data_IF_527839009373
#
_entry.id   IF_527839009373
#
_cell.length_a   1.000
_cell.length_b   1.000
_cell.length_c   1.000
_cell.angle_alpha   90.00
_cell.angle_beta   90.00
_cell.angle_gamma   90.00
#
_symmetry.space_group_name_H-M   'P 1'
#
loop_
_entity.id
_entity.type
_entity.pdbx_description
1 polymer ?
#
# COMPACT_ATOMS: atom_id res chain seq x y z
N UNK A 1 -11.88 -1.64 -15.09
CA UNK A 1 -11.40 -0.56 -13.77
C UNK A 1 -11.42 0.70 -14.55
N UNK A 2 -12.33 1.71 -12.65
CA UNK A 2 -12.21 2.88 -13.33
C UNK A 2 -10.93 3.52 -13.82
N UNK A 3 -10.65 4.52 -14.58
CA UNK A 3 -9.68 5.37 -15.61
C UNK A 3 -9.10 5.93 -14.01
N UNK A 4 -7.95 5.27 -13.80
CA UNK A 4 -7.20 6.61 -12.88
C UNK A 4 -7.55 8.10 -13.70
N UNK A 5 -6.84 8.95 -12.46
CA UNK A 5 -7.13 10.50 -12.93
C UNK A 5 -5.83 10.53 -14.08
N UNK A 6 -5.56 11.33 -14.91
CA UNK A 6 -5.20 11.54 -15.87
C UNK A 6 -3.59 11.51 -15.27
N UNK A 7 -3.03 10.62 -15.33
CA UNK A 7 -1.54 10.85 -14.65
C UNK A 7 -0.71 11.41 -15.52
N UNK A 8 -0.47 11.63 -16.34
CA UNK A 8 0.64 12.56 -16.93
C UNK A 8 0.56 13.84 -16.56
N UNK A 9 -0.82 14.62 -16.38
CA UNK A 9 -1.14 15.78 -16.33
C UNK A 9 -0.94 16.10 -14.88
N UNK A 10 -1.35 15.23 -13.67
CA UNK A 10 -1.49 15.13 -12.28
C UNK A 10 0.29 14.89 -12.02
N UNK A 11 1.08 14.42 -12.63
CA UNK A 11 2.22 14.00 -12.42
C UNK A 11 3.03 15.19 -12.40
N UNK A 12 2.36 15.78 -13.57
CA UNK A 12 3.37 17.41 -14.30
C UNK A 12 2.63 18.50 -12.93
N UNK A 13 1.59 18.36 -12.81
CA UNK A 13 1.04 19.65 -11.93
C UNK A 13 1.93 19.19 -10.33
N UNK A 14 2.41 17.91 -9.98
CA UNK A 14 3.01 17.87 -8.59
C UNK A 14 4.40 18.45 -8.73
N UNK A 15 5.18 18.09 -9.69
CA UNK A 15 6.23 18.31 -10.30
C UNK A 15 6.12 19.97 -10.03
N UNK A 16 5.64 20.62 -10.79
CA UNK A 16 5.17 22.39 -11.23
C UNK A 16 4.99 22.60 -9.59
N UNK A 17 4.58 21.87 -8.73
CA UNK A 17 4.38 22.46 -7.30
C UNK A 17 2.75 22.93 -7.86
N UNK A 18 1.84 23.07 -8.52
CA UNK A 18 0.60 23.32 -9.06
C UNK A 18 -0.46 23.29 -7.32
N UNK A 19 -0.43 24.18 -6.68
CA UNK A 19 -1.07 24.03 -5.40
C UNK A 19 -2.95 23.99 -6.11
N UNK A 20 -3.17 24.51 -7.05
CA UNK A 20 -4.51 24.97 -7.18
C UNK A 20 -5.07 23.86 -8.11
N UNK A 21 -4.09 23.12 -8.92
CA UNK A 21 -4.86 22.02 -9.78
C UNK A 21 -6.00 21.15 -9.21
N UNK A 22 -5.74 20.95 -8.04
CA UNK A 22 -7.36 20.29 -7.07
C UNK A 22 -8.26 21.10 -7.37
N UNK A 23 -8.21 22.15 -7.61
CA UNK A 23 -9.30 23.18 -7.22
C UNK A 23 -10.14 23.12 -8.83
N UNK A 24 -9.07 23.21 -9.39
CA UNK A 24 -9.61 23.22 -11.33
C UNK A 24 -9.94 21.89 -11.86
N UNK A 25 -10.00 20.65 -10.94
CA UNK A 25 -10.48 19.33 -11.07
C UNK A 25 -12.00 19.86 -11.18
N UNK A 26 -12.38 18.89 -12.46
CA UNK A 26 -13.97 18.44 -12.37
C UNK A 26 -14.40 17.66 -11.00
N UNK A 27 -15.54 17.25 -11.09
CA UNK A 27 -16.12 16.54 -9.94
C UNK A 27 -16.38 14.92 -9.81
N UNK A 28 -16.31 14.92 -11.51
CA UNK A 28 -15.87 13.14 -11.61
C UNK A 28 -14.20 13.01 -11.56
N UNK A 29 -13.25 13.98 -12.12
CA UNK A 29 -12.07 14.05 -11.80
C UNK A 29 -11.32 14.10 -9.93
N UNK A 30 -12.11 14.64 -9.16
CA UNK A 30 -12.25 14.20 -7.84
C UNK A 30 -12.07 13.18 -7.14
N UNK A 31 -13.28 12.68 -8.03
CA UNK A 31 -13.60 11.52 -7.40
C UNK A 31 -12.55 10.54 -7.91
N UNK A 32 -11.67 10.33 -9.06
CA UNK A 32 -10.76 9.66 -9.36
C UNK A 32 -9.62 10.18 -8.87
N UNK A 33 -9.43 11.01 -8.64
CA UNK A 33 -7.80 11.20 -7.56
C UNK A 33 -8.19 10.35 -5.83
N UNK A 34 -6.91 9.97 -6.20
CA UNK A 34 -6.04 8.80 -4.92
C UNK A 34 -4.87 9.26 -4.60
N UNK A 35 -5.23 10.08 -3.13
CA UNK A 35 -4.11 10.71 -2.04
C UNK A 35 -2.85 9.45 -2.38
N UNK A 36 -3.50 8.40 -1.83
CA UNK A 36 -2.54 6.67 -1.59
C UNK A 36 -1.70 6.69 -2.68
N UNK A 37 -2.49 6.49 -4.37
CA UNK A 37 -2.07 6.45 -5.63
C UNK A 37 -0.62 7.63 -6.04
N UNK A 38 -1.13 8.72 -5.61
CA UNK A 38 -0.36 9.60 -6.26
C UNK A 38 0.82 9.98 -5.14
N UNK A 39 0.59 9.26 -4.23
CA UNK A 39 1.61 9.29 -3.20
C UNK A 39 2.67 8.39 -3.55
N UNK A 40 2.46 7.07 -4.16
CA UNK A 40 3.54 6.11 -4.67
C UNK A 40 4.27 6.09 -5.60
N UNK A 41 3.71 7.07 -6.63
CA UNK A 41 4.24 7.32 -7.98
C UNK A 41 5.10 8.65 -7.34
N UNK A 42 4.85 9.49 -6.64
CA UNK A 42 5.42 10.50 -6.31
C UNK A 42 6.98 10.41 -5.37
N UNK A 43 6.94 9.68 -4.64
CA UNK A 43 7.61 8.88 -3.81
C UNK A 43 8.66 8.01 -5.18
N UNK A 44 8.29 7.39 -5.99
CA UNK A 44 9.20 7.02 -6.76
C UNK A 44 9.57 7.13 -8.67
N UNK A 45 10.66 7.90 -7.83
CA UNK A 45 11.10 9.05 -9.42
C UNK A 45 12.27 8.19 -9.53
N UNK A 46 12.72 8.23 -10.77
CA UNK A 46 13.74 7.56 -11.43
C UNK A 46 14.22 8.83 -12.01
N UNK A 47 16.15 8.86 -11.81
CA UNK A 47 16.49 10.23 -12.35
C UNK A 47 17.92 10.30 -11.37
N UNK A 48 18.49 11.24 -11.04
CA UNK A 48 19.49 11.68 -10.99
C UNK A 48 19.11 11.12 -8.83
N UNK A 49 20.18 11.31 -8.36
CA UNK A 49 20.15 11.08 -6.52
C UNK A 49 19.80 12.17 -5.88
N UNK A 50 19.92 13.30 -6.24
CA UNK A 50 19.32 14.52 -5.16
C UNK A 50 18.10 14.32 -5.18
N UNK A 51 17.56 14.65 -6.31
CA UNK A 51 15.79 14.51 -7.24
C UNK A 51 15.11 13.08 -6.37
N UNK A 52 15.97 12.05 -6.44
CA UNK A 52 15.18 10.56 -5.80
C UNK A 52 15.35 11.02 -4.74
N UNK A 53 16.26 11.38 -3.71
CA UNK A 53 16.23 11.33 -2.00
C UNK A 53 15.35 12.35 -1.99
N UNK A 54 15.41 14.04 -2.61
CA UNK A 54 14.37 14.82 -2.42
C UNK A 54 12.98 14.13 -2.37
N UNK A 55 12.28 13.55 -3.42
CA UNK A 55 10.79 13.26 -2.93
C UNK A 55 11.00 12.23 -2.28
N UNK A 56 11.53 11.15 -2.07
CA UNK A 56 11.30 9.95 -0.80
C UNK A 56 11.43 10.64 0.31
N UNK A 57 12.31 11.24 0.44
CA UNK A 57 12.34 12.44 1.99
C UNK A 57 10.75 13.08 1.96
N UNK A 58 10.82 13.95 1.50
CA UNK A 58 9.96 14.96 1.57
C UNK A 58 8.29 14.44 1.16
N UNK A 59 8.06 13.43 0.30
CA UNK A 59 6.85 12.64 0.56
C UNK A 59 6.84 11.92 1.49
N UNK A 60 7.61 11.80 2.23
CA UNK A 60 7.61 10.49 3.53
C UNK A 60 7.14 11.69 4.45
N UNK A 61 8.04 12.51 5.06
CA UNK A 61 7.81 13.54 5.57
C UNK A 61 6.54 14.45 5.66
N UNK A 62 6.21 14.73 4.48
CA UNK A 62 4.83 15.69 4.33
C UNK A 62 3.68 14.99 3.98
N UNK A 63 3.60 13.85 3.17
CA UNK A 63 2.17 13.21 3.12
C UNK A 63 2.27 11.90 4.02
N UNK A 64 3.21 10.93 3.72
CA UNK A 64 3.30 9.27 4.22
C UNK A 64 2.55 9.03 5.76
N UNK A 65 3.41 10.17 6.81
CA UNK A 65 3.19 9.69 7.76
C UNK A 65 1.74 9.94 8.26
N UNK A 66 1.18 11.08 7.98
CA UNK A 66 -0.50 11.28 7.96
C UNK A 66 -1.40 10.78 6.87
N UNK A 67 -1.03 10.21 5.84
CA UNK A 67 -2.00 10.16 4.80
C UNK A 67 -3.00 9.66 5.49
N UNK A 68 -3.41 8.56 6.16
CA UNK A 68 -4.57 7.91 6.36
C UNK A 68 -5.53 8.43 7.17
N UNK A 69 -5.11 9.61 7.98
CA UNK A 69 -5.40 10.53 9.10
C UNK A 69 -6.25 11.59 8.28
N UNK A 70 -5.48 12.20 7.23
CA UNK A 70 -6.09 13.14 6.51
C UNK A 70 -6.89 12.80 5.16
N UNK A 71 -6.75 11.71 5.07
CA UNK A 71 -7.23 11.11 3.17
C UNK A 71 -9.44 10.84 3.34
N UNK A 72 -9.05 11.30 4.76
CA UNK A 72 -10.70 10.98 5.16
C UNK A 72 -11.88 12.41 4.99
N UNK A 73 -11.00 13.51 5.25
CA UNK A 73 -11.57 14.62 4.67
C UNK A 73 -10.85 15.97 4.67
N UNK A 74 -10.04 16.03 4.04
CA UNK A 74 -8.56 16.83 3.57
C UNK A 74 -7.95 16.33 2.78
N UNK A 75 -8.58 15.81 1.55
CA UNK A 75 -7.78 15.26 -0.20
C UNK A 75 -7.31 16.73 -0.62
N UNK A 76 -7.83 18.09 -0.36
CA UNK A 76 -7.41 19.15 -1.07
C UNK A 76 -5.72 19.22 -0.14
N UNK A 77 -6.07 19.41 1.00
CA UNK A 77 -4.41 19.66 2.02
C UNK A 77 -3.70 18.50 1.46
N UNK A 78 -3.85 17.37 1.52
CA UNK A 78 -2.65 15.66 0.65
C UNK A 78 -2.38 15.88 -0.43
N UNK A 79 -3.24 17.24 -1.77
CA UNK A 79 -2.86 17.40 -2.98
C UNK A 79 -1.79 18.36 -2.68
N UNK A 80 -1.85 19.85 -1.23
CA UNK A 80 -0.84 20.74 -1.49
C UNK A 80 0.22 19.99 -0.68
N UNK A 81 0.27 19.30 -0.02
CA UNK A 81 1.38 18.86 0.43
C UNK A 81 1.93 17.96 -0.35
N UNK A 82 1.20 16.93 -1.25
CA UNK A 82 2.38 16.30 -2.52
C UNK A 82 3.04 17.21 -3.49
N UNK A 83 2.25 17.88 -3.92
CA UNK A 83 2.54 19.13 -4.96
C UNK A 83 3.93 19.92 -4.41
N UNK A 84 3.74 20.44 -3.03
CA UNK A 84 4.82 21.12 -2.47
C UNK A 84 5.99 19.77 -3.01
N UNK A 85 6.46 18.67 -2.90
CA UNK A 85 7.50 17.98 -2.80
C UNK A 85 7.88 17.87 -4.40
N UNK A 86 7.38 19.05 -5.23
CA UNK A 86 7.67 19.03 -6.43
C UNK A 86 8.90 19.50 -6.54
N UNK A 87 10.25 19.82 -7.53
CA UNK A 87 11.11 20.44 -8.00
C UNK A 87 11.01 21.28 -9.14
N UNK A 88 10.02 21.69 -9.55
CA UNK A 88 9.63 23.19 -10.56
C UNK A 88 10.08 22.22 -12.12
N UNK A 89 10.53 21.03 -11.94
CA UNK A 89 10.96 20.34 -13.02
C UNK A 89 10.11 19.22 -13.45
N UNK A 90 10.02 18.51 -14.34
CA UNK A 90 8.96 16.81 -15.17
C UNK A 90 9.95 15.94 -14.89
N UNK A 91 9.47 15.02 -14.17
CA UNK A 91 10.48 14.30 -13.47
C UNK A 91 9.29 12.53 -13.88
N UNK A 92 10.47 11.96 -14.14
CA UNK A 92 9.73 10.45 -14.46
C UNK A 92 9.64 9.48 -13.70
N UNK A 93 8.14 9.06 -13.08
CA UNK A 93 7.37 8.53 -12.02
C UNK A 93 7.42 7.29 -12.52
N UNK A 94 7.97 6.10 -12.28
CA UNK A 94 7.49 4.95 -12.26
C UNK A 94 6.61 4.05 -11.53
N UNK A 95 5.54 3.40 -11.77
CA UNK A 95 4.75 2.33 -10.96
C UNK A 95 5.46 1.37 -10.39
N UNK A 96 5.38 1.65 -9.26
CA UNK A 96 6.07 0.45 -8.27
C UNK A 96 4.80 -0.18 -7.42
N UNK A 97 4.83 -1.62 -7.80
CA UNK A 97 3.86 -2.61 -7.26
C UNK A 97 3.79 -2.60 -5.63
N UNK A 98 3.10 -2.36 -5.28
CA UNK A 98 2.91 -2.87 -3.74
C UNK A 98 3.39 -3.69 -3.04
N UNK A 99 3.87 -4.57 -2.02
CA UNK A 99 4.50 -5.73 -1.52
C UNK A 99 2.70 -6.21 -2.14
N UNK A 100 3.25 -7.68 -2.72
CA UNK A 100 2.45 -8.71 -2.98
C UNK A 100 1.57 -9.04 -1.34
N UNK A 101 0.39 -8.80 -1.22
CA UNK A 101 0.19 -9.44 -0.03
C UNK A 101 0.37 -10.98 -0.33
N UNK A 102 1.37 -11.37 0.68
CA UNK A 102 1.48 -12.99 1.15
C UNK A 102 0.06 -13.61 1.06
N UNK A 103 0.26 -14.19 0.21
CA UNK A 103 -1.47 -14.87 -0.23
C UNK A 103 -1.62 -15.62 1.32
N UNK A 104 -3.45 -15.37 1.48
CA UNK A 104 -3.48 -15.95 2.64
C UNK A 104 -3.66 -16.82 2.88
N UNK A 105 -2.68 -17.58 3.34
CA UNK A 105 -2.07 -18.95 3.52
C UNK A 105 -3.16 -19.39 4.59
N UNK A 106 -3.83 -20.61 4.61
CA UNK A 106 -5.07 -21.00 5.38
C UNK A 106 -5.05 -21.36 6.38
N UNK A 107 -3.58 -22.42 6.31
CA UNK A 107 -2.60 -23.04 7.71
C UNK A 107 -2.67 -21.92 8.27
N UNK A 108 -1.57 -21.16 7.87
CA UNK A 108 -1.41 -19.92 8.91
C UNK A 108 -2.37 -19.46 9.62
N UNK A 109 -3.30 -19.33 8.85
CA UNK A 109 -4.70 -17.97 9.63
C UNK A 109 -5.06 -19.62 10.95
N UNK A 110 -5.27 -20.92 10.64
CA UNK A 110 -5.50 -21.90 11.47
C UNK A 110 -4.46 -22.00 12.56
N UNK A 111 -3.09 -21.75 12.28
CA UNK A 111 -1.92 -21.86 13.49
C UNK A 111 -2.20 -20.87 14.34
N UNK A 112 -2.62 -19.29 13.79
CA UNK A 112 -2.91 -18.48 14.21
C UNK A 112 -3.80 -18.46 15.73
N UNK A 113 -5.33 -19.36 14.70
CA UNK A 113 -6.57 -19.58 15.67
C UNK A 113 -6.23 -20.25 16.80
N UNK A 114 -4.91 -21.47 16.62
CA UNK A 114 -4.74 -22.43 17.25
C UNK A 114 -3.97 -21.84 18.67
N UNK A 115 -3.03 -21.03 18.48
CA UNK A 115 -1.86 -20.18 19.23
C UNK A 115 -2.08 -18.74 19.02
N UNK A 116 -2.86 -18.36 19.54
CA UNK A 116 -2.78 -16.65 19.57
C UNK A 116 -2.24 -16.08 20.17
N UNK A 117 -1.36 -16.35 20.71
CA UNK A 117 0.07 -15.45 21.68
C UNK A 117 1.24 -16.20 20.84
N UNK A 118 1.14 -16.37 19.71
CA UNK A 118 2.14 -16.78 19.07
C UNK A 118 2.83 -15.68 18.35
N UNK A 119 3.91 -14.98 18.23
CA UNK A 119 4.31 -14.22 17.20
C UNK A 119 4.62 -15.07 15.51
N UNK A 120 4.42 -13.96 14.72
CA UNK A 120 4.09 -14.32 13.50
C UNK A 120 5.40 -15.46 12.82
N UNK A 121 6.43 -14.71 13.51
CA UNK A 121 8.00 -15.16 12.78
C UNK A 121 7.89 -17.17 13.54
N UNK A 122 7.33 -17.18 14.45
CA UNK A 122 6.72 -18.52 15.16
C UNK A 122 5.86 -19.57 14.59
N UNK A 123 4.70 -19.13 13.41
CA UNK A 123 3.30 -19.42 12.99
C UNK A 123 4.07 -19.60 11.69
N UNK A 124 5.36 -18.51 10.99
CA UNK A 124 5.98 -18.94 9.77
C UNK A 124 6.88 -20.66 9.97
N UNK A 125 7.72 -20.09 10.93
CA UNK A 125 8.54 -21.25 11.11
C UNK A 125 7.53 -22.42 11.15
N UNK A 126 6.56 -22.91 12.12
CA UNK A 126 5.78 -23.94 12.04
C UNK A 126 5.27 -24.43 10.66
N UNK A 127 4.88 -23.16 10.02
CA UNK A 127 4.76 -23.67 8.80
C UNK A 127 6.09 -24.17 7.28
N UNK A 128 7.01 -23.76 7.95
CA UNK A 128 7.77 -24.36 6.88
C UNK A 128 8.08 -25.78 7.16
N UNK A 129 8.74 -25.83 8.55
CA UNK A 129 9.05 -27.14 9.18
C UNK A 129 7.80 -28.05 9.19
N UNK A 130 6.95 -27.96 8.77
CA UNK A 130 5.46 -29.48 8.71
C UNK A 130 5.06 -29.19 7.49
N UNK A 131 5.03 -30.26 7.07
CA UNK A 131 3.83 -30.58 6.16
C UNK A 131 2.55 -30.76 6.04
N UNK A 132 1.79 -30.66 4.80
CA UNK A 132 0.60 -30.58 4.83
C UNK A 132 -0.28 -32.01 5.61
N UNK A 133 0.26 -32.90 5.76
CA UNK A 133 -0.32 -34.14 6.78
C UNK A 133 -0.01 -33.85 8.12
N UNK A 134 1.02 -33.61 8.18
CA UNK A 134 1.60 -33.10 9.83
C UNK A 134 0.61 -32.01 10.60
N UNK A 135 0.24 -30.63 9.34
CA UNK A 135 -0.85 -29.85 9.77
C UNK A 135 -2.15 -30.20 9.78
N UNK A 136 -2.77 -31.70 9.12
CA UNK A 136 -3.96 -31.66 9.32
C UNK A 136 -3.73 -32.38 10.82
N UNK A 137 -3.01 -33.59 11.00
CA UNK A 137 -2.89 -33.89 11.89
C UNK A 137 -3.03 -33.07 13.80
N UNK A 138 -2.37 -32.25 13.55
CA UNK A 138 -2.30 -31.25 14.48
C UNK A 138 -3.55 -30.43 14.89
N UNK A 139 -3.92 -30.25 13.67
CA UNK A 139 -5.79 -30.10 13.95
C UNK A 139 -6.55 -30.54 14.53
N UNK A 140 -6.52 -31.98 13.90
CA UNK A 140 -7.21 -33.43 14.57
C UNK A 140 -7.16 -33.49 15.79
N UNK A 141 -5.76 -33.30 16.57
CA UNK A 141 -5.42 -33.20 17.81
C UNK A 141 -5.93 -32.11 19.08
N UNK A 142 -6.02 -31.13 18.33
CA UNK A 142 -7.24 -29.85 18.59
C UNK A 142 -8.14 -30.01 18.79
N UNK A 143 -9.15 -30.99 17.80
CA UNK A 143 -10.49 -31.30 18.11
C UNK A 143 -11.19 -31.00 16.81
N UNK A 144 -10.30 -30.88 15.79
CA UNK A 144 -11.34 -30.02 14.23
C UNK A 144 -11.67 -31.27 13.90
N UNK A 145 -13.49 -31.15 13.66
CA UNK A 145 -13.83 -32.16 12.72
C UNK A 145 -13.59 -32.40 11.08
N UNK A 146 -13.87 -33.29 10.45
CA UNK A 146 -13.48 -33.20 9.17
C UNK A 146 -14.49 -32.46 8.23
N UNK A 147 -14.98 -31.63 8.49
CA UNK A 147 -15.96 -30.24 7.67
C UNK A 147 -14.75 -29.08 8.03
N UNK A 148 -14.30 -28.93 9.50
CA UNK A 148 -13.40 -27.67 9.48
C UNK A 148 -12.14 -27.92 8.65
N UNK A 149 -11.87 -29.17 8.90
CA UNK A 149 -10.10 -29.83 7.84
C UNK A 149 -10.43 -29.24 6.49
N UNK A 150 -11.66 -28.88 6.03
CA UNK A 150 -12.05 -29.43 4.70
C UNK A 150 -11.28 -27.84 3.94
N UNK A 151 -12.38 -26.52 5.06
CA UNK A 151 -12.11 -25.03 5.05
C UNK A 151 -10.05 -24.94 5.02
N UNK A 152 -9.76 -25.60 5.96
CA UNK A 152 -8.16 -25.37 5.86
C UNK A 152 -7.27 -26.03 4.76
N UNK A 153 -7.60 -26.96 4.39
CA UNK A 153 -7.21 -27.69 3.85
C UNK A 153 -7.68 -28.06 2.15
#
# INVERSE_FOLDING_TARGET
MSKFLDLKSTLRAVDMRDKQFYDKMSDEDKKKYSPYMLMRYAASLKGDQFYTEHYIETVNECVNKNLWTLSKNHQKLLWMLTSMCGVFKVMFHPWIAGPKKEAKNKQEKMLRELYPNKKLDEIQLMLHINDKKELKQLAKDYGYDDKQLKDWF
#
